data_IF_859612704515
#
_entry.id   IF_859612704515
#
_cell.length_a   1.000
_cell.length_b   1.000
_cell.length_c   1.000
_cell.angle_alpha   90.00
_cell.angle_beta   90.00
_cell.angle_gamma   90.00
#
_symmetry.space_group_name_H-M   'P 1'
#
loop_
_entity.id
_entity.type
_entity.pdbx_description
1 polymer ?
#
# COMPACT_ATOMS: atom_id res chain seq x y z
N UNK A 1 -35.43 19.76 4.32
CA UNK A 1 -34.51 18.25 3.52
C UNK A 1 -33.13 18.86 3.36
N UNK A 2 -32.55 17.47 2.89
CA UNK A 2 -30.80 17.69 2.81
C UNK A 2 -31.47 17.50 0.82
N UNK A 3 -31.51 19.03 0.50
CA UNK A 3 -31.09 19.03 -1.20
C UNK A 3 -29.89 19.47 -1.64
N UNK A 4 -29.80 18.48 -2.66
CA UNK A 4 -28.03 18.80 -2.94
C UNK A 4 -27.10 17.51 -2.67
N UNK A 5 -27.36 16.72 -1.31
CA UNK A 5 -26.68 15.97 -0.63
C UNK A 5 -26.52 14.20 -1.68
N UNK A 6 -25.09 14.66 -2.11
CA UNK A 6 -24.85 13.60 -2.64
C UNK A 6 -24.40 12.26 -1.87
N UNK A 7 -24.37 10.94 -2.28
CA UNK A 7 -23.95 10.01 -1.49
C UNK A 7 -24.35 9.67 0.08
N UNK A 8 -23.54 8.69 0.19
CA UNK A 8 -23.77 8.02 1.65
C UNK A 8 -22.67 8.30 2.99
N UNK A 9 -23.15 9.31 3.96
CA UNK A 9 -22.00 9.21 4.57
C UNK A 9 -21.36 7.98 5.55
N UNK A 10 -21.80 7.14 5.86
CA UNK A 10 -22.00 5.36 6.07
C UNK A 10 -21.64 5.93 7.95
N UNK A 11 -22.42 6.76 8.72
CA UNK A 11 -22.41 7.13 9.65
C UNK A 11 -20.93 7.15 10.25
N UNK A 12 -20.38 8.12 9.43
CA UNK A 12 -18.76 8.61 10.00
C UNK A 12 -18.23 9.87 9.60
N UNK A 13 -17.63 10.35 10.33
CA UNK A 13 -17.00 11.73 10.20
C UNK A 13 -16.13 11.51 8.48
N UNK A 14 -15.81 12.70 8.19
CA UNK A 14 -15.45 12.96 6.58
C UNK A 14 -13.55 12.39 6.23
N UNK A 15 -13.05 12.64 7.28
CA UNK A 15 -11.60 11.62 7.43
C UNK A 15 -11.95 9.90 7.99
N UNK A 16 -12.12 9.44 8.43
CA UNK A 16 -12.25 8.05 8.79
C UNK A 16 -13.38 7.77 7.30
N UNK A 17 -14.40 8.09 6.59
CA UNK A 17 -14.89 7.58 5.38
C UNK A 17 -14.26 7.58 4.71
N UNK A 18 -12.97 9.01 4.44
CA UNK A 18 -12.29 8.70 3.04
C UNK A 18 -11.32 7.80 3.31
N UNK A 19 -10.86 7.34 4.53
CA UNK A 19 -9.71 5.98 5.19
C UNK A 19 -10.63 4.65 4.82
N UNK A 20 -11.87 4.69 5.14
CA UNK A 20 -12.55 2.95 4.79
C UNK A 20 -12.98 3.19 3.39
N UNK A 21 -12.91 4.19 2.74
CA UNK A 21 -13.45 3.86 1.44
C UNK A 21 -12.27 3.73 0.59
N UNK A 22 -10.68 4.18 0.57
CA UNK A 22 -9.71 3.82 0.60
C UNK A 22 -9.48 2.77 0.67
N UNK A 23 -9.26 1.92 1.99
CA UNK A 23 -9.04 1.11 2.41
C UNK A 23 -9.88 -0.48 1.42
N UNK A 24 -10.98 -0.16 1.46
CA UNK A 24 -12.26 -1.09 0.83
C UNK A 24 -11.52 -1.57 -0.74
N UNK A 25 -11.30 0.09 -1.03
CA UNK A 25 -10.88 -0.25 -3.13
C UNK A 25 -9.46 -0.86 -2.90
N UNK A 26 -8.44 -0.20 -2.01
CA UNK A 26 -7.28 -1.21 -1.61
C UNK A 26 -7.82 -2.80 -2.03
N UNK A 27 -8.52 -2.99 -1.02
CA UNK A 27 -8.81 -4.84 -0.74
C UNK A 27 -9.24 -5.03 -2.16
N UNK A 28 -10.34 -4.58 -2.83
CA UNK A 28 -10.90 -4.57 -3.87
C UNK A 28 -9.71 -5.06 -4.89
N UNK A 29 -8.71 -4.34 -5.07
CA UNK A 29 -7.63 -4.25 -6.09
C UNK A 29 -6.59 -5.48 -5.89
N UNK A 30 -6.74 -5.53 -4.55
CA UNK A 30 -5.73 -6.30 -4.08
C UNK A 30 -6.12 -7.83 -4.27
N UNK A 31 -7.44 -8.33 -4.09
CA UNK A 31 -8.39 -9.59 -4.37
C UNK A 31 -9.23 -9.73 -5.19
N UNK A 32 -9.09 -9.36 -5.81
CA UNK A 32 -10.49 -8.87 -6.97
C UNK A 32 -11.83 -8.91 -6.81
N UNK A 33 -11.91 -9.46 -5.15
CA UNK A 33 -13.27 -9.54 -4.44
C UNK A 33 -13.39 -9.54 -3.48
N UNK A 34 -13.95 -9.07 -2.81
CA UNK A 34 -14.05 -8.73 -1.12
C UNK A 34 -15.78 -8.93 -0.85
N UNK A 35 -16.00 -9.12 0.84
CA UNK A 35 -17.33 -9.28 0.89
C UNK A 35 -17.16 -7.84 1.79
N UNK A 36 -18.54 -7.00 1.94
CA UNK A 36 -18.90 -6.11 2.71
C UNK A 36 -20.14 -5.59 2.68
N UNK A 37 -20.55 -4.98 3.35
CA UNK A 37 -21.99 -4.55 3.45
C UNK A 37 -22.14 -3.66 2.26
N UNK A 38 -23.48 -3.58 1.88
CA UNK A 38 -24.48 -2.82 0.42
C UNK A 38 -23.55 -1.49 0.60
N UNK A 39 -24.02 -1.02 1.99
CA UNK A 39 -23.88 0.24 2.29
C UNK A 39 -22.49 1.03 1.99
N UNK A 40 -21.40 0.11 2.16
CA UNK A 40 -19.98 0.46 1.98
C UNK A 40 -19.58 0.02 0.25
N UNK A 41 -20.24 -1.18 0.22
CA UNK A 41 -19.70 -1.57 -1.49
C UNK A 41 -20.35 -0.19 -2.74
N UNK A 42 -21.65 0.08 -1.98
CA UNK A 42 -22.17 1.36 -3.11
C UNK A 42 -21.10 2.35 -3.46
N UNK A 43 -20.54 2.75 -1.91
CA UNK A 43 -19.67 3.91 -2.27
C UNK A 43 -18.59 3.63 -2.57
N UNK A 44 -18.14 2.68 -2.40
CA UNK A 44 -16.56 1.97 -2.36
C UNK A 44 -16.19 1.99 -4.01
N UNK A 45 -17.59 1.53 -4.78
CA UNK A 45 -17.84 1.50 -6.28
C UNK A 45 -17.43 2.28 -6.89
N UNK A 46 -17.65 3.30 -6.69
CA UNK A 46 -17.12 4.99 -7.14
C UNK A 46 -16.02 5.13 -7.27
N UNK A 47 -15.31 5.04 -6.38
CA UNK A 47 -13.76 5.29 -6.07
C UNK A 47 -12.89 4.18 -6.89
N UNK A 48 -13.44 2.85 -6.56
CA UNK A 48 -12.40 1.54 -7.69
C UNK A 48 -13.23 1.70 -9.03
N UNK A 49 -13.83 2.52 -9.77
CA UNK A 49 -14.30 2.60 -10.97
C UNK A 49 -13.36 3.70 -11.40
N UNK A 50 -13.31 4.91 -10.65
CA UNK A 50 -12.14 5.94 -10.87
C UNK A 50 -10.76 5.44 -11.01
N UNK A 51 -10.76 4.77 -10.12
CA UNK A 51 -9.31 4.30 -10.07
C UNK A 51 -8.77 3.16 -11.37
N UNK A 52 -9.56 2.50 -11.52
CA UNK A 52 -9.32 1.53 -13.15
C UNK A 52 -9.52 2.57 -14.20
N UNK A 53 -10.52 3.68 -14.21
CA UNK A 53 -10.07 4.62 -15.58
C UNK A 53 -9.37 5.37 -14.81
N UNK A 54 -8.52 5.69 -14.29
CA UNK A 54 -7.01 6.12 -14.42
C UNK A 54 -5.99 5.50 -15.22
N UNK A 55 -6.33 4.15 -14.60
CA UNK A 55 -5.06 3.27 -15.19
C UNK A 55 -5.30 3.06 -16.01
N UNK A 56 -6.38 3.00 -17.08
CA UNK A 56 -6.64 2.80 -18.63
C UNK A 56 -5.89 3.82 -19.24
N UNK A 57 -6.09 5.34 -18.75
CA UNK A 57 -5.29 6.35 -19.87
C UNK A 57 -3.53 6.26 -19.29
N UNK A 58 -3.12 5.76 -18.55
CA UNK A 58 -1.55 5.44 -18.08
C UNK A 58 -0.50 6.52 -18.41
N UNK A 59 -1.12 7.17 -18.36
CA UNK A 59 -0.23 8.83 -18.47
C UNK A 59 -0.01 8.82 -16.59
N UNK A 60 1.34 9.90 -16.19
CA UNK A 60 2.09 9.93 -15.06
C UNK A 60 1.48 11.03 -14.22
N UNK A 61 0.66 11.60 -14.88
CA UNK A 61 -0.19 12.23 -14.06
C UNK A 61 -1.41 11.24 -13.60
N UNK A 62 -2.32 10.56 -14.29
CA UNK A 62 -3.01 9.65 -13.80
C UNK A 62 -2.16 8.48 -12.44
N UNK A 63 -1.07 8.37 -12.74
CA UNK A 63 -0.45 7.38 -11.55
C UNK A 63 0.48 8.47 -10.43
N UNK A 64 0.48 9.72 -10.44
CA UNK A 64 0.52 10.29 -9.95
C UNK A 64 -0.85 10.59 -8.51
N UNK A 65 -1.88 10.48 -9.30
CA UNK A 65 -3.14 10.86 -8.82
C UNK A 65 -3.66 9.48 -8.27
N UNK A 66 -3.66 8.31 -8.76
CA UNK A 66 -3.66 7.23 -8.27
C UNK A 66 -2.82 6.88 -6.78
N UNK A 67 -1.93 7.18 -6.79
CA UNK A 67 -0.62 7.45 -5.64
C UNK A 67 -1.39 8.41 -4.48
N UNK A 68 -2.04 9.63 -4.74
CA UNK A 68 -2.37 10.06 -3.74
C UNK A 68 -3.57 9.89 -3.29
N UNK A 69 -4.62 8.64 -3.69
CA UNK A 69 -5.24 7.89 -2.96
C UNK A 69 -4.84 6.32 -2.06
N UNK A 70 -3.99 5.96 -2.84
CA UNK A 70 -3.76 4.69 -2.83
C UNK A 70 -2.94 4.54 -1.77
N UNK A 71 -1.54 5.55 -1.68
CA UNK A 71 -0.28 5.73 -0.59
C UNK A 71 0.36 4.05 -0.97
N UNK A 72 -0.02 3.51 -2.32
CA UNK A 72 0.97 1.93 -2.22
C UNK A 72 1.76 2.06 -3.68
N UNK A 73 3.10 2.25 -3.55
CA UNK A 73 3.57 2.01 -4.75
C UNK A 73 3.45 0.79 -5.23
N UNK A 74 3.38 -0.05 -4.74
CA UNK A 74 3.15 -1.53 -5.56
C UNK A 74 1.76 -1.74 -5.74
N UNK A 75 0.94 -1.09 -5.28
CA UNK A 75 -0.29 -1.53 -5.94
C UNK A 75 -0.43 -0.79 -6.68
N UNK A 76 -0.12 0.80 -6.86
CA UNK A 76 -0.06 1.71 -8.09
C UNK A 76 0.53 0.67 -9.39
N UNK A 77 1.81 0.18 -9.19
CA UNK A 77 2.12 -0.56 -10.28
C UNK A 77 1.14 -1.61 -11.01
N UNK A 78 1.03 -2.84 -9.87
CA UNK A 78 -0.20 -3.64 -10.47
C UNK A 78 -1.53 -3.15 -10.66
N UNK A 79 -2.42 -1.85 -10.70
CA UNK A 79 -3.18 -1.50 -10.92
C UNK A 79 -3.10 -1.09 -12.49
N UNK A 80 -1.83 -0.49 -12.96
CA UNK A 80 -1.58 -0.46 -14.19
C UNK A 80 -1.22 -0.80 -15.34
N UNK A 81 -0.27 -2.37 -14.36
CA UNK A 81 0.54 -3.05 -15.27
C UNK A 81 -0.55 -4.14 -15.45
N UNK A 82 -1.40 -4.62 -14.49
CA UNK A 82 -2.21 -5.64 -14.08
C UNK A 82 -3.54 -5.44 -14.59
N UNK A 83 -4.13 -5.04 -13.60
CA UNK A 83 -5.77 -4.77 -13.72
C UNK A 83 -6.51 -4.39 -14.66
N UNK A 84 -5.84 -2.45 -15.04
CA UNK A 84 -6.23 -1.65 -15.89
C UNK A 84 -6.47 -2.39 -17.63
N UNK A 85 -5.23 -3.18 -17.98
CA UNK A 85 -5.49 -3.70 -19.35
C UNK A 85 -6.21 -4.43 -19.49
N UNK A 86 -6.87 -5.37 -18.14
CA UNK A 86 -8.26 -6.31 -18.55
C UNK A 86 -9.42 -5.56 -19.23
N UNK A 87 -9.68 -4.25 -18.50
CA UNK A 87 -10.80 -3.55 -18.96
C UNK A 87 -10.68 -2.55 -19.54
N UNK A 88 -9.84 -2.84 -20.79
CA UNK A 88 -9.28 -1.68 -21.98
C UNK A 88 -10.58 -1.61 -23.08
N UNK A 89 -11.55 -2.70 -23.25
CA UNK A 89 -12.40 -2.85 -24.04
C UNK A 89 -13.98 -2.00 -23.46
N UNK A 90 -13.68 -2.69 -22.14
CA UNK A 90 -15.24 -1.94 -21.17
C UNK A 90 -14.83 -0.54 -21.00
N UNK A 91 -16.24 0.03 -21.55
CA UNK A 91 -16.69 1.37 -21.13
C UNK A 91 -17.33 1.92 -20.05
N UNK A 92 -16.40 1.68 -18.83
CA UNK A 92 -17.75 1.59 -17.46
C UNK A 92 -17.53 0.68 -16.45
N UNK A 93 -18.10 0.38 -15.48
CA UNK A 93 -19.24 -0.60 -14.64
C UNK A 93 -17.70 -1.70 -14.75
N UNK A 94 -16.58 -1.61 -13.98
CA UNK A 94 -16.08 -2.00 -13.81
C UNK A 94 -15.91 -3.48 -12.82
N UNK A 95 -16.66 -2.94 -11.86
CA UNK A 95 -17.48 -3.74 -10.63
C UNK A 95 -18.25 -3.92 -10.90
N UNK A 96 -18.48 -5.12 -10.54
CA UNK A 96 -19.97 -5.33 -9.85
C UNK A 96 -20.31 -5.50 -7.94
N UNK A 97 -22.13 -5.89 -7.80
CA UNK A 97 -21.93 -5.48 -6.29
C UNK A 97 -22.92 -6.67 -6.50
N UNK A 98 -22.77 -8.36 -5.93
CA UNK A 98 -23.37 -9.22 -5.58
C UNK A 98 -24.22 -9.26 -4.63
N UNK A 99 -25.05 -9.59 -3.78
CA UNK A 99 -25.73 -9.82 -2.39
C UNK A 99 -25.44 -11.29 -2.57
N UNK A 100 -24.87 -11.25 -0.77
CA UNK A 100 -24.76 -12.72 -0.21
C UNK A 100 -25.76 -13.11 0.69
N UNK A 101 -26.29 -12.73 1.47
CA UNK A 101 -27.24 -12.46 2.01
C UNK A 101 -27.50 -11.52 3.45
N UNK A 102 -27.47 -11.82 4.72
CA UNK A 102 -27.61 -10.93 5.97
C UNK A 102 -26.61 -11.42 7.01
N UNK A 103 -26.09 -10.42 8.03
CA UNK A 103 -25.37 -11.01 9.07
C UNK A 103 -25.83 -11.33 10.27
N UNK A 104 -25.50 -12.10 10.59
CA UNK A 104 -25.95 -12.62 12.05
C UNK A 104 -25.74 -11.54 13.01
N UNK A 105 -27.04 -11.50 14.31
CA UNK A 105 -26.99 -10.32 14.96
C UNK A 105 -26.97 -8.30 14.60
N UNK A 106 -26.82 -8.33 13.74
CA UNK A 106 -27.10 -6.75 13.32
C UNK A 106 -27.60 -6.75 12.01
N UNK A 107 -28.35 -8.30 11.18
CA UNK A 107 -29.00 -8.07 10.21
C UNK A 107 -28.80 -7.04 9.06
N UNK A 108 -26.97 -7.15 8.93
CA UNK A 108 -26.79 -6.19 7.57
C UNK A 108 -26.62 -6.79 6.53
N UNK A 109 -27.44 -6.33 5.34
CA UNK A 109 -26.96 -6.91 4.42
C UNK A 109 -25.40 -6.90 4.12
N UNK A 110 -24.77 -8.03 3.41
CA UNK A 110 -23.73 -8.39 3.12
C UNK A 110 -23.83 -8.33 1.71
N UNK A 111 -22.89 -7.83 0.72
CA UNK A 111 -22.20 -8.07 -0.44
C UNK A 111 -20.94 -8.44 -0.90
N UNK A 112 -20.95 -9.15 -2.25
CA UNK A 112 -19.43 -8.74 -2.25
C UNK A 112 -19.43 -7.99 -3.20
N UNK A 113 -18.40 -7.23 -3.31
CA UNK A 113 -18.33 -5.85 -4.54
C UNK A 113 -16.50 -6.87 -4.91
N UNK A 114 -16.90 -6.85 -6.15
CA UNK A 114 -16.12 -8.23 -7.26
C UNK A 114 -15.56 -6.82 -8.56
N UNK A 115 -14.56 -6.93 -9.14
CA UNK A 115 -13.87 -6.83 -10.73
C UNK A 115 -14.52 -8.00 -11.48
N UNK A 116 -15.37 -7.33 -12.42
CA UNK A 116 -16.49 -7.85 -13.48
C UNK A 116 -15.24 -8.96 -14.52
N UNK A 117 -13.83 -8.35 -14.81
CA UNK A 117 -13.11 -9.39 -15.80
C UNK A 117 -12.06 -10.13 -14.37
N UNK A 118 -11.96 -11.36 -14.30
CA UNK A 118 -11.31 -12.13 -13.69
C UNK A 118 -9.58 -12.20 -14.36
N UNK A 119 -8.78 -12.22 -13.25
CA UNK A 119 -7.41 -12.77 -13.71
C UNK A 119 -7.39 -14.16 -14.54
N UNK A 120 -7.03 -14.47 -15.51
CA UNK A 120 -6.90 -15.51 -16.51
C UNK A 120 -6.24 -16.98 -15.40
N UNK A 121 -6.73 -17.71 -14.90
CA UNK A 121 -5.84 -18.33 -13.90
C UNK A 121 -5.30 -19.78 -14.90
N UNK A 122 -3.72 -19.66 -14.48
CA UNK A 122 -3.37 -20.28 -16.05
C UNK A 122 -3.30 -21.98 -14.78
N UNK A 123 -4.13 -22.51 -15.33
CA UNK A 123 -4.45 -23.82 -14.25
C UNK A 123 -2.87 -24.54 -15.41
N UNK A 124 -1.91 -24.55 -14.80
CA UNK A 124 -0.95 -25.80 -14.57
C UNK A 124 -1.21 -26.80 -14.31
N UNK A 125 -1.56 -28.23 -15.52
CA UNK A 125 -1.96 -29.55 -14.70
C UNK A 125 -0.80 -30.04 -14.36
N UNK A 126 -1.19 -30.61 -13.05
CA UNK A 126 0.10 -31.54 -11.80
C UNK A 126 0.69 -32.20 -13.18
N UNK A 127 2.00 -32.03 -13.08
CA UNK A 127 2.91 -33.40 -13.85
C UNK A 127 3.27 -34.30 -12.75
N UNK A 128 2.68 -34.99 -12.54
CA UNK A 128 3.04 -36.80 -12.15
C UNK A 128 4.16 -37.14 -12.11
N UNK A 129 5.37 -36.78 -11.53
CA UNK A 129 6.47 -37.50 -11.86
C UNK A 129 6.23 -38.87 -11.11
N UNK A 130 6.76 -40.10 -11.79
CA UNK A 130 7.16 -41.25 -12.05
C UNK A 130 8.47 -41.44 -10.79
N UNK A 131 8.10 -41.85 -9.53
CA UNK A 131 9.35 -42.27 -8.64
C UNK A 131 10.40 -43.48 -9.17
N UNK A 132 11.62 -43.07 -9.50
CA UNK A 132 12.63 -44.24 -9.86
C UNK A 132 13.01 -45.06 -8.37
N UNK A 133 12.80 -46.05 -8.70
CA UNK A 133 12.96 -47.11 -7.45
C UNK A 133 14.87 -46.93 -7.28
N UNK A 134 15.44 -47.02 -6.10
CA UNK A 134 16.75 -46.44 -5.72
C UNK A 134 16.96 -48.29 -5.91
N UNK A 135 18.51 -48.79 -6.13
CA UNK A 135 19.73 -49.33 -6.26
C UNK A 135 21.01 -49.03 -5.45
N UNK A 136 20.86 -49.45 -4.35
CA UNK A 136 21.82 -49.02 -3.35
C UNK A 136 22.97 -50.13 -3.46
N UNK A 137 24.33 -49.67 -4.16
CA UNK A 137 25.91 -50.35 -4.08
C UNK A 137 26.24 -50.40 -3.06
N UNK A 138 27.06 -51.14 -2.49
CA UNK A 138 27.58 -51.26 -1.31
C UNK A 138 29.33 -50.17 -1.42
N UNK A 139 29.77 -50.47 0.04
CA UNK A 139 30.82 -50.08 0.88
C UNK A 139 31.91 -50.82 0.51
N UNK A 140 33.08 -49.81 0.20
CA UNK A 140 34.24 -50.43 0.87
C UNK A 140 35.62 -49.35 0.21
N UNK A 141 36.63 -49.02 0.76
CA UNK A 141 37.11 -47.80 0.84
C UNK A 141 39.05 -48.02 0.59
N UNK A 142 39.72 -47.07 0.17
CA UNK A 142 41.34 -46.88 -0.09
C UNK A 142 41.36 -45.90 -0.90
N UNK A 143 42.25 -44.70 -1.18
CA UNK A 143 43.58 -44.34 -0.12
C UNK A 143 43.68 -42.65 -0.24
N UNK A 144 44.24 -42.03 0.14
CA UNK A 144 44.59 -40.38 0.84
C UNK A 144 45.94 -40.23 -0.21
N UNK A 145 46.02 -39.17 -1.01
CA UNK A 145 47.17 -38.73 -1.32
C UNK A 145 46.65 -37.07 -2.00
N UNK A 146 47.68 -36.28 -1.91
CA UNK A 146 47.90 -35.17 -1.28
C UNK A 146 48.49 -33.86 -2.03
N UNK A 147 47.57 -32.78 -2.15
CA UNK A 147 48.15 -31.17 -2.63
C UNK A 147 48.50 -30.70 -4.05
N UNK A 148 47.45 -30.02 -4.75
CA UNK A 148 47.70 -28.71 -4.89
C UNK A 148 46.63 -27.90 -5.19
N UNK A 149 46.77 -26.60 -4.41
CA UNK A 149 46.24 -25.06 -4.69
C UNK A 149 44.97 -24.97 -6.00
N UNK A 150 43.42 -24.04 -5.74
CA UNK A 150 43.38 -23.00 -4.67
C UNK A 150 42.20 -22.66 -5.51
N UNK A 151 40.88 -22.15 -4.80
CA UNK A 151 40.53 -20.48 -4.33
C UNK A 151 38.77 -21.15 -3.59
N UNK A 152 38.89 -20.41 -2.70
CA UNK A 152 37.74 -19.79 -1.97
C UNK A 152 36.31 -19.94 -1.65
N UNK A 153 36.12 -19.51 -0.60
CA UNK A 153 34.71 -18.78 -0.46
C UNK A 153 33.67 -20.00 0.00
N UNK A 154 33.81 -20.51 1.57
CA UNK A 154 32.59 -20.85 2.67
C UNK A 154 32.54 -19.49 3.04
N UNK A 155 31.05 -19.16 2.51
CA UNK A 155 29.88 -19.17 3.55
C UNK A 155 29.87 -19.19 5.27
N UNK A 156 29.09 -17.80 5.60
CA UNK A 156 28.90 -17.29 6.66
C UNK A 156 27.56 -17.93 7.44
N UNK A 157 27.45 -18.53 8.17
CA UNK A 157 27.05 -18.96 9.27
C UNK A 157 26.49 -17.29 10.45
N UNK A 158 25.42 -17.41 10.72
CA UNK A 158 24.39 -16.29 10.99
C UNK A 158 25.23 -16.47 13.27
N UNK A 159 25.10 -15.09 13.68
CA UNK A 159 25.37 -14.74 14.85
C UNK A 159 24.41 -15.02 15.22
N UNK A 160 23.99 -16.12 16.47
CA UNK A 160 23.30 -15.63 17.98
C UNK A 160 23.92 -14.62 19.00
N UNK A 161 22.43 -13.92 19.69
CA UNK A 161 22.08 -13.07 20.68
C UNK A 161 22.69 -13.70 21.96
N UNK A 162 23.68 -13.06 22.28
CA UNK A 162 23.00 -12.87 24.01
C UNK A 162 23.97 -11.84 24.50
N UNK A 163 23.11 -11.18 25.15
CA UNK A 163 23.39 -10.63 27.17
C UNK A 163 25.00 -9.77 27.07
N UNK A 164 25.40 -8.82 27.92
CA UNK A 164 23.90 -7.77 28.53
C UNK A 164 24.96 -6.70 29.25
N UNK A 165 25.28 -5.57 30.06
CA UNK A 165 25.22 -4.67 30.20
C UNK A 165 26.04 -3.49 30.80
N UNK A 166 26.23 -2.03 30.32
CA UNK A 166 27.39 -1.23 31.83
C UNK A 166 26.49 0.44 31.80
N UNK A 167 26.04 0.58 32.35
CA UNK A 167 25.98 2.46 33.07
C UNK A 167 27.45 2.69 33.12
N UNK A 168 27.31 4.27 32.83
CA UNK A 168 27.70 5.70 33.27
C UNK A 168 27.84 6.83 32.79
N UNK A 169 26.76 7.79 32.87
CA UNK A 169 27.30 9.02 33.48
C UNK A 169 28.97 9.44 33.53
N UNK A 170 28.93 10.49 33.00
CA UNK A 170 30.20 11.56 33.36
C UNK A 170 29.32 12.77 32.59
N UNK A 171 29.47 13.71 33.67
CA UNK A 171 29.37 15.25 33.41
C UNK A 171 30.37 15.90 32.60
N UNK A 172 30.32 17.06 32.28
CA UNK A 172 31.49 18.41 32.40
C UNK A 172 30.87 19.17 32.05
N UNK A 173 30.40 20.50 32.76
CA UNK A 173 30.56 21.72 32.39
C UNK A 173 31.69 22.41 31.86
N UNK A 174 31.85 24.26 31.67
CA UNK A 174 32.83 24.90 31.82
C UNK A 174 32.70 25.76 30.50
N UNK A 175 31.50 26.90 30.78
CA UNK A 175 31.59 28.49 30.85
C UNK A 175 32.07 29.42 29.53
N UNK A 176 31.31 30.30 29.58
CA UNK A 176 30.56 31.61 29.46
C UNK A 176 31.97 33.00 28.82
N UNK A 177 31.46 33.60 28.00
CA UNK A 177 31.94 35.25 28.12
C UNK A 177 30.53 35.55 27.64
N UNK A 178 30.34 36.52 28.01
CA UNK A 178 29.62 37.92 27.83
C UNK A 178 30.09 38.62 26.97
N UNK A 179 29.37 39.51 25.89
CA UNK A 179 29.73 41.19 25.41
C UNK A 179 29.87 41.15 24.67
N UNK A 180 28.98 42.21 24.20
CA UNK A 180 28.96 43.30 23.14
C UNK A 180 28.21 43.08 21.60
N UNK A 181 27.34 44.37 22.09
CA UNK A 181 26.13 44.91 20.35
C UNK A 181 26.99 44.61 19.34
N UNK A 182 26.03 44.25 18.40
CA UNK A 182 26.13 44.48 16.85
C UNK A 182 24.35 44.29 16.40
N UNK A 183 24.01 45.39 16.06
CA UNK A 183 22.76 45.19 15.15
C UNK A 183 23.19 44.20 13.83
N UNK A 184 22.13 42.83 13.22
CA UNK A 184 21.88 42.37 12.36
C UNK A 184 20.28 42.19 12.33
N UNK A 185 19.67 42.56 10.90
CA UNK A 185 18.55 42.32 10.64
C UNK A 185 18.10 41.38 10.50
N UNK A 186 16.45 40.67 11.24
CA UNK A 186 15.84 39.51 10.91
C UNK A 186 15.27 39.60 9.67
N UNK A 187 16.09 38.58 9.26
CA UNK A 187 15.33 38.02 7.32
C UNK A 187 14.44 36.91 7.81
N UNK A 188 14.00 36.77 8.86
CA UNK A 188 13.28 35.35 9.58
C UNK A 188 11.83 35.58 9.23
N UNK A 189 11.69 37.19 9.01
CA UNK A 189 10.01 37.40 8.70
C UNK A 189 9.33 37.43 7.71
N UNK A 190 10.13 37.97 6.58
CA UNK A 190 9.61 37.82 5.45
C UNK A 190 9.45 36.83 4.43
N UNK A 191 9.69 35.45 5.11
CA UNK A 191 9.60 33.93 4.37
C UNK A 191 7.93 33.24 4.29
N UNK A 192 7.55 33.69 5.59
CA UNK A 192 6.04 33.66 6.10
C UNK A 192 4.63 34.61 5.63
N UNK A 193 4.69 35.67 4.94
CA UNK A 193 3.69 36.61 4.66
C UNK A 193 3.24 36.20 3.48
N UNK A 194 3.63 35.04 2.89
CA UNK A 194 2.69 34.69 1.24
C UNK A 194 1.77 33.64 1.54
N UNK A 195 1.84 32.78 3.11
CA UNK A 195 0.72 31.97 3.01
C UNK A 195 -0.33 32.23 3.54
N UNK A 196 -0.34 33.07 4.86
CA UNK A 196 -1.58 33.61 5.15
C UNK A 196 -2.29 34.68 4.56
N UNK A 197 -1.90 35.32 3.40
CA UNK A 197 -3.18 35.78 2.57
C UNK A 197 -3.88 35.31 1.78
N UNK A 198 -3.94 34.11 1.77
CA UNK A 198 -4.63 33.40 0.68
C UNK A 198 -5.94 32.65 1.74
N UNK A 199 -6.22 32.75 2.96
CA UNK A 199 -7.31 32.61 3.58
C UNK A 199 -8.31 33.25 4.63
N UNK A 200 -7.48 34.46 4.44
CA UNK A 200 -8.48 35.48 5.06
C UNK A 200 -9.30 36.63 3.37
N UNK A 201 -9.82 36.35 2.89
CA UNK A 201 -10.24 37.18 1.95
C UNK A 201 -11.87 37.13 2.04
N UNK A 202 -12.57 38.21 3.61
CA UNK A 202 -13.33 38.27 4.08
C UNK A 202 -14.55 39.01 2.86
N UNK A 203 -15.48 38.75 2.79
CA UNK A 203 -16.50 39.13 1.73
C UNK A 203 -16.61 40.65 2.22
N UNK A 204 -16.25 41.86 1.48
CA UNK A 204 -16.89 42.79 1.71
C UNK A 204 -17.83 43.12 0.48
N UNK A 205 -18.81 43.44 0.37
CA UNK A 205 -20.07 43.91 -0.45
C UNK A 205 -19.50 45.15 -0.83
N UNK A 206 -20.07 45.10 -1.89
CA UNK A 206 -20.99 46.10 -2.39
C UNK A 206 -22.24 45.86 -3.81
#
# INVERSE_FOLDING_TARGET
>A
MRHGISGNRLSRNSSLRKATMRDIAKAALLKDRISTTKAKAKEARKLVDKLITMGKKGTLAEKRRAYAVLCNHRLVSALFSDIAPRFKERQGGYTRIIPIGTRKGDNAELVFLELTEKKAIVVSKPKVKASSKTKVEKVAPEQAEVITKTHKALKVPLKDEANEPLKKKDQLKVEIKKGVDGKEKDKSTQRFSGIRKMFNKKSSGK
#
